data_IF_833609387142
#
_entry.id   IF_833609387142
#
_cell.length_a   1.000
_cell.length_b   1.000
_cell.length_c   1.000
_cell.angle_alpha   90.00
_cell.angle_beta   90.00
_cell.angle_gamma   90.00
#
_symmetry.space_group_name_H-M   'P 1'
#
loop_
_entity.id
_entity.type
_entity.pdbx_description
1 polymer ?
#
# COMPACT_ATOMS: atom_id res chain seq x y z
N UNK A 1 -93.34 -95.99 -53.65
CA UNK A 1 -93.50 -95.01 -54.42
C UNK A 1 -92.65 -94.10 -54.44
N UNK A 2 -92.44 -93.32 -55.30
CA UNK A 2 -91.43 -91.58 -55.68
C UNK A 2 -90.46 -92.19 -55.52
N UNK A 3 -89.31 -91.84 -56.05
CA UNK A 3 -88.31 -91.43 -56.37
C UNK A 3 -88.36 -89.47 -56.62
N UNK A 4 -87.37 -88.56 -55.79
CA UNK A 4 -86.83 -87.85 -56.55
C UNK A 4 -86.51 -86.50 -55.80
N UNK A 5 -85.53 -86.18 -55.22
CA UNK A 5 -84.68 -85.23 -55.21
C UNK A 5 -83.25 -85.19 -54.46
N UNK A 6 -82.45 -84.25 -55.82
CA UNK A 6 -81.94 -83.91 -56.61
C UNK A 6 -80.40 -83.41 -56.95
N UNK A 7 -80.06 -83.63 -57.77
CA UNK A 7 -78.68 -83.64 -58.04
C UNK A 7 -78.06 -81.81 -57.37
N UNK A 8 -77.25 -81.62 -56.91
CA UNK A 8 -76.37 -80.84 -57.30
C UNK A 8 -74.89 -81.04 -57.20
N UNK A 9 -74.32 -80.21 -57.76
CA UNK A 9 -72.90 -80.75 -58.71
C UNK A 9 -71.39 -80.28 -57.16
N UNK A 10 -70.42 -81.69 -57.49
CA UNK A 10 -69.16 -81.34 -56.68
C UNK A 10 -68.58 -79.83 -56.96
N UNK A 11 -68.31 -79.25 -56.16
CA UNK A 11 -67.09 -78.00 -56.27
C UNK A 11 -66.20 -78.35 -54.59
N UNK A 12 -64.93 -78.40 -55.59
CA UNK A 12 -63.57 -78.92 -55.13
C UNK A 12 -63.09 -77.61 -53.77
N UNK A 13 -63.65 -77.52 -52.76
CA UNK A 13 -63.34 -76.42 -52.08
C UNK A 13 -62.43 -76.82 -50.95
N UNK A 14 -62.17 -77.81 -50.91
CA UNK A 14 -61.10 -78.31 -49.73
C UNK A 14 -59.55 -78.22 -50.01
N UNK A 15 -59.23 -77.87 -51.60
CA UNK A 15 -57.65 -77.94 -52.40
C UNK A 15 -57.63 -76.00 -51.58
N UNK A 16 -58.55 -75.64 -52.30
CA UNK A 16 -58.31 -73.79 -52.46
C UNK A 16 -58.17 -73.32 -50.99
N UNK A 17 -58.97 -74.28 -49.55
CA UNK A 17 -58.45 -74.04 -48.42
C UNK A 17 -57.92 -74.25 -47.42
N UNK A 18 -56.99 -75.14 -48.14
CA UNK A 18 -55.80 -76.06 -47.64
C UNK A 18 -54.91 -75.09 -48.60
N UNK A 19 -54.75 -74.62 -49.93
CA UNK A 19 -53.62 -73.31 -49.97
C UNK A 19 -53.77 -72.34 -49.53
N UNK A 20 -54.94 -71.35 -49.40
CA UNK A 20 -55.11 -70.44 -48.15
C UNK A 20 -54.71 -70.78 -46.80
N UNK A 21 -54.63 -71.52 -46.35
CA UNK A 21 -54.31 -72.00 -44.95
C UNK A 21 -52.87 -71.96 -44.58
N UNK A 22 -52.40 -72.43 -46.16
CA UNK A 22 -50.78 -72.89 -46.27
C UNK A 22 -50.00 -71.54 -46.64
N UNK A 23 -50.58 -70.77 -47.37
CA UNK A 23 -49.89 -69.18 -47.53
C UNK A 23 -50.35 -68.36 -46.02
N UNK A 24 -51.15 -68.10 -45.22
CA UNK A 24 -51.39 -67.79 -44.11
C UNK A 24 -50.57 -68.26 -42.98
N UNK A 25 -50.30 -69.66 -42.68
CA UNK A 25 -49.36 -69.82 -42.31
C UNK A 25 -47.84 -69.54 -42.97
N UNK A 26 -47.40 -69.20 -43.91
CA UNK A 26 -46.37 -68.95 -44.67
C UNK A 26 -46.16 -67.68 -43.96
N UNK A 27 -47.16 -66.72 -44.20
CA UNK A 27 -47.35 -65.17 -43.74
C UNK A 27 -46.90 -64.88 -42.33
N UNK A 28 -47.61 -65.74 -41.90
CA UNK A 28 -47.70 -65.41 -39.99
C UNK A 28 -46.11 -66.13 -39.77
N UNK A 29 -45.85 -67.23 -40.37
CA UNK A 29 -44.31 -67.49 -39.98
C UNK A 29 -43.32 -66.22 -40.30
N UNK A 30 -43.90 -65.20 -41.45
CA UNK A 30 -42.87 -64.18 -41.60
C UNK A 30 -42.76 -63.09 -41.15
N UNK A 31 -44.56 -63.15 -39.92
CA UNK A 31 -44.43 -61.65 -39.52
C UNK A 31 -44.00 -62.11 -37.44
N UNK A 32 -43.78 -63.28 -37.93
CA UNK A 32 -43.39 -63.64 -36.65
C UNK A 32 -41.78 -63.57 -36.23
N UNK A 33 -40.86 -63.86 -37.64
CA UNK A 33 -39.50 -63.90 -37.65
C UNK A 33 -39.55 -62.26 -37.55
N UNK A 34 -40.11 -61.45 -38.25
CA UNK A 34 -40.12 -60.07 -37.88
C UNK A 34 -40.32 -59.18 -36.92
N UNK A 35 -41.05 -59.44 -35.88
CA UNK A 35 -41.23 -59.37 -34.83
C UNK A 35 -40.38 -59.80 -33.79
N UNK A 36 -39.25 -61.19 -34.04
CA UNK A 36 -38.27 -61.81 -33.44
C UNK A 36 -37.69 -61.04 -33.33
N UNK A 37 -37.21 -60.38 -34.39
CA UNK A 37 -36.22 -59.60 -35.09
C UNK A 37 -35.85 -58.01 -34.14
N UNK A 38 -37.17 -57.63 -34.12
CA UNK A 38 -37.73 -56.25 -33.45
C UNK A 38 -37.51 -56.54 -32.17
N UNK A 39 -37.80 -57.61 -31.63
CA UNK A 39 -37.64 -57.83 -30.09
C UNK A 39 -36.20 -57.67 -29.64
N UNK A 40 -35.55 -58.31 -30.38
CA UNK A 40 -33.82 -58.81 -30.46
C UNK A 40 -33.32 -57.24 -30.25
N UNK A 41 -33.80 -56.30 -31.38
CA UNK A 41 -33.17 -55.02 -31.13
C UNK A 41 -33.42 -54.14 -30.47
N UNK A 42 -34.57 -54.03 -29.83
CA UNK A 42 -35.43 -53.00 -28.76
C UNK A 42 -34.30 -54.26 -27.45
N UNK A 43 -34.23 -55.39 -27.50
CA UNK A 43 -33.42 -55.72 -26.28
C UNK A 43 -32.23 -55.24 -25.73
N UNK A 44 -31.58 -55.09 -27.16
CA UNK A 44 -29.95 -54.85 -27.27
C UNK A 44 -29.82 -53.29 -27.05
N UNK A 45 -30.75 -52.53 -27.53
CA UNK A 45 -30.62 -51.03 -27.16
C UNK A 45 -31.15 -51.06 -25.86
N UNK A 46 -32.06 -51.63 -24.87
CA UNK A 46 -32.29 -51.35 -23.52
C UNK A 46 -31.22 -51.68 -22.77
N UNK A 47 -29.91 -52.76 -23.32
CA UNK A 47 -28.98 -53.11 -22.39
C UNK A 47 -28.13 -51.87 -22.73
N UNK A 48 -27.88 -50.99 -24.05
CA UNK A 48 -27.05 -50.25 -24.23
C UNK A 48 -27.48 -49.13 -23.22
N UNK A 49 -28.37 -48.52 -23.34
CA UNK A 49 -29.49 -47.83 -22.36
C UNK A 49 -28.81 -47.91 -21.27
N UNK A 50 -29.12 -48.91 -20.63
CA UNK A 50 -28.45 -48.94 -19.78
C UNK A 50 -27.73 -48.75 -18.75
N UNK A 51 -26.19 -49.58 -20.19
CA UNK A 51 -25.03 -48.86 -19.86
C UNK A 51 -24.36 -47.82 -19.91
N UNK A 52 -25.70 -46.97 -20.72
CA UNK A 52 -24.87 -45.38 -20.81
C UNK A 52 -25.54 -44.73 -18.99
N UNK A 53 -26.45 -44.92 -18.73
CA UNK A 53 -26.96 -44.39 -17.87
C UNK A 53 -25.79 -45.22 -16.50
N UNK A 54 -25.48 -46.43 -16.62
CA UNK A 54 -24.55 -46.43 -15.34
C UNK A 54 -23.21 -45.69 -15.96
N UNK A 55 -22.70 -45.60 -16.93
CA UNK A 55 -21.78 -44.41 -16.74
C UNK A 55 -21.83 -42.78 -16.69
N UNK A 56 -22.82 -42.61 -16.92
CA UNK A 56 -23.09 -40.91 -16.26
C UNK A 56 -23.14 -40.96 -15.22
N UNK A 57 -24.44 -41.73 -14.31
CA UNK A 57 -23.62 -41.84 -13.17
C UNK A 57 -22.43 -41.91 -11.95
N UNK A 58 -21.82 -43.08 -12.79
CA UNK A 58 -20.38 -42.82 -11.91
C UNK A 58 -19.42 -41.64 -12.37
N UNK A 59 -19.68 -41.31 -13.90
CA UNK A 59 -19.06 -40.04 -14.01
C UNK A 59 -20.12 -38.83 -13.19
N UNK A 60 -20.92 -38.40 -13.10
CA UNK A 60 -21.24 -37.35 -12.23
C UNK A 60 -21.17 -37.42 -10.61
N UNK A 61 -20.93 -39.01 -10.06
CA UNK A 61 -20.37 -39.26 -8.44
C UNK A 61 -18.76 -38.88 -8.48
N UNK A 62 -17.99 -38.92 -10.06
CA UNK A 62 -16.72 -38.62 -9.67
C UNK A 62 -16.63 -37.15 -9.76
N UNK A 63 -17.53 -36.14 -10.72
CA UNK A 63 -17.27 -35.04 -10.44
C UNK A 63 -17.82 -34.54 -9.65
N UNK A 64 -18.66 -35.49 -8.59
CA UNK A 64 -19.12 -34.09 -7.87
C UNK A 64 -18.18 -34.59 -6.02
N UNK A 65 -17.19 -35.45 -6.51
CA UNK A 65 -16.28 -35.92 -5.54
C UNK A 65 -15.40 -34.85 -5.47
N UNK A 66 -14.71 -34.92 -6.89
CA UNK A 66 -13.64 -33.89 -6.99
C UNK A 66 -13.83 -32.39 -6.89
N UNK A 67 -15.13 -32.10 -6.99
CA UNK A 67 -15.24 -30.66 -6.57
C UNK A 67 -15.85 -30.31 -5.04
N UNK A 68 -16.23 -31.21 -4.44
CA UNK A 68 -16.27 -31.72 -2.83
C UNK A 68 -15.07 -31.58 -1.94
N UNK A 69 -14.22 -31.97 -2.93
CA UNK A 69 -12.42 -31.80 -2.52
C UNK A 69 -11.93 -30.40 -2.63
N UNK A 70 -12.29 -30.32 -4.04
CA UNK A 70 -11.46 -28.97 -4.11
C UNK A 70 -12.57 -27.69 -3.27
N UNK A 71 -13.91 -27.80 -3.08
CA UNK A 71 -14.41 -26.83 -2.17
C UNK A 71 -13.67 -26.83 -0.63
N UNK A 72 -13.34 -28.05 -0.19
CA UNK A 72 -13.03 -28.20 0.95
C UNK A 72 -11.34 -27.55 1.12
N UNK A 73 -10.87 -27.46 0.11
CA UNK A 73 -9.11 -27.26 0.27
C UNK A 73 -9.29 -25.33 0.40
N UNK A 74 -10.35 -24.74 -0.75
CA UNK A 74 -10.25 -23.58 -0.73
C UNK A 74 -11.06 -22.81 0.81
N UNK A 75 -11.92 -24.04 1.46
CA UNK A 75 -12.33 -23.47 2.67
C UNK A 75 -11.60 -23.22 3.84
N UNK A 76 -10.85 -24.48 3.56
CA UNK A 76 -9.46 -23.95 4.50
C UNK A 76 -8.73 -22.92 4.35
N UNK A 77 -8.22 -22.98 2.98
CA UNK A 77 -7.37 -21.67 2.91
C UNK A 77 -8.20 -20.59 3.38
N UNK A 78 -9.52 -20.27 2.68
CA UNK A 78 -10.07 -19.16 3.25
C UNK A 78 -10.19 -18.42 4.82
N UNK A 79 -10.15 -20.07 5.40
CA UNK A 79 -10.07 -19.84 6.85
C UNK A 79 -8.45 -19.30 7.50
N UNK A 80 -7.43 -19.52 7.31
CA UNK A 80 -5.99 -19.19 7.18
C UNK A 80 -5.73 -17.90 6.70
N UNK A 81 -6.56 -17.43 5.55
CA UNK A 81 -6.10 -16.43 5.33
C UNK A 81 -6.89 -15.18 6.56
N UNK A 82 -7.90 -15.99 6.52
CA UNK A 82 -9.19 -15.07 7.48
C UNK A 82 -8.11 -14.71 8.51
N UNK A 83 -7.90 -15.73 9.04
CA UNK A 83 -7.08 -15.30 10.80
C UNK A 83 -5.58 -14.81 10.35
N UNK A 84 -5.09 -14.73 9.39
CA UNK A 84 -3.97 -14.38 9.38
C UNK A 84 -3.73 -12.37 8.74
N UNK A 85 -5.14 -12.27 8.20
CA UNK A 85 -5.97 -10.69 8.10
C UNK A 85 -6.07 -10.43 9.87
N UNK A 86 -7.34 -11.10 10.10
CA UNK A 86 -7.12 -10.55 11.74
C UNK A 86 -5.99 -10.38 12.76
N UNK A 87 -5.20 -11.46 12.87
CA UNK A 87 -3.59 -11.12 13.54
C UNK A 87 -3.32 -9.91 12.81
N UNK A 88 -2.63 -9.75 11.54
CA UNK A 88 -2.70 -8.48 11.03
C UNK A 88 -3.04 -7.13 11.68
N UNK A 89 -4.47 -7.37 11.39
CA UNK A 89 -5.21 -6.20 12.14
C UNK A 89 -4.98 -6.11 13.50
N UNK A 90 -4.81 -6.65 14.65
CA UNK A 90 -4.51 -6.66 15.72
C UNK A 90 -2.94 -6.53 15.87
N UNK A 91 -1.60 -6.88 15.23
CA UNK A 91 -0.47 -6.49 14.99
C UNK A 91 -0.11 -4.84 14.50
N UNK A 92 -1.18 -4.03 13.72
CA UNK A 92 -1.61 -2.91 12.90
C UNK A 92 -2.32 -2.11 14.36
N UNK A 93 -3.15 -2.50 15.07
CA UNK A 93 -3.76 -1.84 15.88
C UNK A 93 -2.91 -1.61 17.30
N UNK A 94 -2.38 -2.80 17.71
CA UNK A 94 -1.11 -2.71 18.73
C UNK A 94 -0.04 -2.00 18.39
N UNK A 95 0.66 -1.69 17.71
CA UNK A 95 1.54 -0.86 16.89
C UNK A 95 0.94 0.57 16.89
N UNK A 96 -0.17 0.68 16.66
CA UNK A 96 -0.58 2.11 16.47
C UNK A 96 -0.78 2.59 18.41
N UNK A 97 -1.38 1.34 18.93
CA UNK A 97 -1.26 2.22 20.71
C UNK A 97 -0.26 2.34 21.08
N UNK A 98 1.04 1.58 20.55
CA UNK A 98 2.15 1.68 21.33
C UNK A 98 2.91 3.30 20.61
N UNK A 99 2.57 3.65 19.91
CA UNK A 99 2.36 4.54 18.85
C UNK A 99 1.61 5.64 19.76
N UNK A 100 1.14 5.51 20.74
CA UNK A 100 0.67 6.74 21.83
C UNK A 100 1.68 6.69 22.92
N UNK A 101 3.17 7.78 21.73
CA UNK A 101 3.78 8.58 22.16
C UNK A 101 3.28 9.75 22.96
N UNK A 102 2.65 9.72 23.81
CA UNK A 102 2.34 10.31 24.88
C UNK A 102 3.74 10.58 25.37
N UNK A 103 5.21 10.05 25.22
CA UNK A 103 6.58 10.26 25.66
C UNK A 103 7.07 11.36 24.86
N UNK A 104 7.01 12.46 25.01
CA UNK A 104 7.72 13.83 24.65
C UNK A 104 9.01 12.87 23.86
N UNK A 105 8.88 12.89 22.40
CA UNK A 105 10.24 12.66 21.59
C UNK A 105 11.31 14.19 21.73
N UNK A 106 11.63 14.26 22.55
CA UNK A 106 12.78 15.15 22.44
C UNK A 106 13.88 14.16 21.46
N UNK A 107 14.00 14.08 20.39
CA UNK A 107 15.08 14.33 19.64
C UNK A 107 15.24 15.51 18.77
N UNK A 108 16.89 15.74 19.35
CA UNK A 108 17.19 16.85 18.44
C UNK A 108 16.99 16.66 16.59
N UNK A 109 15.91 17.40 16.22
CA UNK A 109 16.05 16.96 14.72
C UNK A 109 17.27 18.43 14.26
N UNK A 110 17.96 17.70 13.36
CA UNK A 110 19.03 18.63 12.97
C UNK A 110 18.41 19.43 11.86
N UNK A 111 19.26 20.69 11.64
CA UNK A 111 18.91 21.52 10.83
C UNK A 111 18.03 21.19 9.33
N UNK A 112 16.84 21.08 9.68
CA UNK A 112 16.10 21.11 8.35
C UNK A 112 16.15 21.32 6.51
N UNK A 113 16.74 21.15 5.78
CA UNK A 113 16.66 21.93 4.55
C UNK A 113 15.07 22.13 4.27
N UNK A 114 14.75 23.26 4.43
CA UNK A 114 12.99 23.63 3.46
C UNK A 114 12.96 24.05 1.99
N UNK A 115 11.89 23.84 1.73
CA UNK A 115 11.90 24.37 0.31
C UNK A 115 10.39 24.69 0.47
N UNK A 116 10.24 25.92 -0.07
CA UNK A 116 8.99 27.11 -0.33
C UNK A 116 8.21 26.27 -1.72
N UNK A 117 7.42 25.94 -1.16
CA UNK A 117 6.34 25.05 -2.41
C UNK A 117 5.00 25.81 -2.53
N UNK A 118 4.71 26.75 -2.01
CA UNK A 118 3.99 27.90 -1.92
C UNK A 118 3.71 28.65 -0.95
N UNK A 119 3.22 30.22 -1.63
CA UNK A 119 2.77 31.13 -0.60
C UNK A 119 1.35 31.81 -1.23
N UNK A 120 0.83 31.55 -0.03
CA UNK A 120 -1.06 31.63 -0.26
C UNK A 120 -0.94 33.00 0.58
N UNK A 121 -1.52 34.57 0.15
CA UNK A 121 -2.22 35.32 0.63
C UNK A 121 -3.59 35.02 1.36
N UNK A 122 -3.44 35.28 2.42
CA UNK A 122 -5.01 34.80 2.94
C UNK A 122 -6.17 36.49 2.33
N UNK A 123 -6.55 35.84 1.85
CA UNK A 123 -8.14 36.61 1.37
C UNK A 123 -9.10 36.42 2.51
N UNK A 124 -8.67 36.82 3.53
CA UNK A 124 -9.54 36.83 4.63
C UNK A 124 -9.94 37.48 5.62
N UNK A 125 -11.17 37.35 6.27
CA UNK A 125 -11.06 38.80 7.10
C UNK A 125 -10.49 38.30 9.48
N UNK A 126 -9.50 37.91 9.03
CA UNK A 126 -8.84 37.82 10.02
C UNK A 126 -8.12 38.58 11.31
N UNK A 127 -8.49 39.42 12.07
CA UNK A 127 -8.06 40.64 12.78
C UNK A 127 -6.54 40.27 13.40
N UNK A 128 -6.22 39.21 13.24
CA UNK A 128 -4.84 38.44 13.91
C UNK A 128 -3.98 38.68 12.63
N UNK A 129 -3.15 39.27 12.29
CA UNK A 129 -1.64 38.89 11.37
C UNK A 129 -1.06 37.84 11.90
N UNK A 130 -1.57 36.61 12.10
CA UNK A 130 -0.97 35.41 12.40
C UNK A 130 -0.31 34.94 11.09
N UNK A 131 0.83 34.66 11.48
CA UNK A 131 1.77 33.53 9.94
C UNK A 131 1.31 32.41 10.33
N UNK A 132 0.53 31.76 9.67
CA UNK A 132 0.46 30.25 9.50
C UNK A 132 1.36 29.54 8.47
N UNK A 133 2.11 28.24 8.81
CA UNK A 133 3.21 27.56 8.06
C UNK A 133 2.78 26.10 7.95
N UNK A 134 2.67 25.57 6.96
CA UNK A 134 2.57 23.86 6.80
C UNK A 134 3.50 23.30 6.80
N UNK A 135 4.28 22.58 7.13
CA UNK A 135 5.84 21.66 6.68
C UNK A 135 5.13 20.44 6.59
N UNK A 136 5.29 20.04 5.27
CA UNK A 136 5.20 18.40 4.96
C UNK A 136 6.68 17.89 5.49
N UNK A 137 6.54 16.67 6.45
CA UNK A 137 7.87 15.70 6.74
C UNK A 137 7.86 14.69 6.27
N UNK A 138 8.18 14.15 5.41
CA UNK A 138 8.54 12.70 5.36
C UNK A 138 9.78 12.09 5.59
N UNK A 139 9.85 11.37 6.16
CA UNK A 139 11.20 10.66 6.95
C UNK A 139 11.78 10.18 6.16
N UNK A 140 13.21 9.88 5.40
CA UNK A 140 14.05 8.98 4.89
C UNK A 140 14.08 7.64 5.09
N UNK A 141 13.75 6.56 5.13
CA UNK A 141 14.02 5.15 5.33
C UNK A 141 15.27 4.58 4.96
N UNK A 142 16.37 4.61 6.14
CA UNK A 142 17.49 3.74 6.11
C UNK A 142 17.41 2.63 5.62
N UNK A 143 17.88 2.11 4.77
CA UNK A 143 18.47 0.68 4.20
C UNK A 143 19.60 0.29 4.11
N UNK A 144 20.10 -0.76 4.81
CA UNK A 144 21.29 -1.66 4.99
C UNK A 144 21.68 -2.40 3.32
N UNK A 145 22.15 -1.48 2.44
CA UNK A 145 22.58 -2.14 1.43
C UNK A 145 24.11 -3.00 1.63
N UNK A 146 23.64 -4.78 1.35
CA UNK A 146 24.87 -5.20 1.67
C UNK A 146 25.68 -5.47 0.12
N UNK A 147 27.07 -5.92 1.21
CA UNK A 147 28.28 -6.58 -0.04
C UNK A 147 26.98 -7.69 -0.74
N UNK A 148 27.75 -6.88 -2.24
CA UNK A 148 27.69 -7.81 -3.70
C UNK A 148 25.85 -7.44 -3.97
N UNK A 149 25.62 -6.26 -3.58
CA UNK A 149 23.99 -6.36 -4.10
C UNK A 149 24.16 -4.82 -4.63
N UNK A 150 22.97 -4.52 -5.74
CA UNK A 150 22.48 -2.78 -6.00
C UNK A 150 21.52 -2.11 -5.79
N UNK A 151 20.81 -1.53 -5.65
CA UNK A 151 20.03 -0.83 -5.28
C UNK A 151 19.43 0.37 -6.55
N UNK A 152 18.78 0.03 -7.58
CA UNK A 152 18.69 0.50 -8.98
C UNK A 152 17.03 1.35 -8.94
N UNK A 153 17.09 2.71 -8.99
CA UNK A 153 15.62 3.12 -9.34
C UNK A 153 15.66 3.60 -10.40
N UNK A 154 14.13 3.55 -10.83
CA UNK A 154 13.71 3.92 -12.59
C UNK A 154 13.19 4.96 -12.33
N UNK A 155 12.94 6.21 -12.91
CA UNK A 155 11.83 6.93 -13.78
C UNK A 155 10.66 6.12 -13.76
N UNK A 156 10.27 5.42 -14.30
CA UNK A 156 9.01 4.89 -14.30
C UNK A 156 9.15 3.36 -14.01
N UNK A 157 7.79 3.06 -13.27
CA UNK A 157 7.34 2.22 -12.11
C UNK A 157 7.10 1.03 -13.47
N UNK A 158 6.83 1.27 -14.40
CA UNK A 158 6.45 -0.43 -15.25
C UNK A 158 7.84 -1.07 -15.34
N UNK A 159 8.86 -0.26 -15.60
CA UNK A 159 10.39 -0.91 -15.40
C UNK A 159 10.83 -1.93 -14.98
N UNK A 160 10.73 -1.45 -13.42
CA UNK A 160 11.07 -1.99 -12.39
C UNK A 160 10.25 -3.06 -12.35
N UNK A 161 9.03 -3.53 -12.13
CA UNK A 161 7.90 -4.31 -12.16
C UNK A 161 8.45 -5.66 -13.44
N UNK A 162 8.28 -4.89 -14.31
CA UNK A 162 9.01 -5.91 -15.60
C UNK A 162 10.13 -6.98 -15.16
N UNK A 163 11.40 -5.91 -14.78
CA UNK A 163 12.39 -6.60 -13.88
C UNK A 163 12.33 -7.40 -13.04
N UNK A 164 11.38 -7.30 -12.05
CA UNK A 164 10.95 -8.29 -10.92
C UNK A 164 10.62 -9.41 -11.78
N UNK A 165 9.39 -9.37 -12.38
CA UNK A 165 8.56 -10.35 -12.97
C UNK A 165 9.63 -11.18 -14.10
N UNK A 166 11.14 -10.74 -14.73
CA UNK A 166 11.65 -11.81 -15.46
C UNK A 166 12.44 -12.25 -14.62
N UNK A 167 12.84 -11.68 -13.48
CA UNK A 167 13.57 -11.94 -12.20
C UNK A 167 15.03 -12.25 -11.85
N UNK A 168 15.49 -13.00 -13.28
CA UNK A 168 16.97 -13.27 -13.58
C UNK A 168 17.40 -12.30 -14.86
N UNK A 169 18.62 -11.96 -14.66
CA UNK A 169 19.89 -10.81 -15.58
C UNK A 169 20.72 -11.85 -15.59
N UNK A 170 21.24 -11.52 -16.67
CA UNK A 170 22.85 -11.93 -17.39
C UNK A 170 23.78 -11.01 -17.21
N UNK A 171 24.82 -10.50 -16.27
CA UNK A 171 25.38 -8.83 -16.03
C UNK A 171 26.47 -9.13 -17.16
N UNK A 172 27.46 -8.51 -17.64
CA UNK A 172 27.90 -8.63 -18.50
C UNK A 172 28.98 -7.75 -17.51
N UNK A 173 29.63 -8.20 -16.80
CA UNK A 173 31.15 -7.01 -15.94
C UNK A 173 32.17 -7.75 -16.56
N UNK A 174 32.70 -6.80 -17.68
CA UNK A 174 33.79 -6.55 -18.73
C UNK A 174 34.61 -8.21 -19.42
N UNK A 175 35.03 -9.16 -17.94
CA UNK A 175 35.63 -10.12 -18.10
C UNK A 175 34.70 -11.20 -17.93
N UNK A 176 33.86 -11.26 -16.72
CA UNK A 176 32.85 -12.07 -16.50
C UNK A 176 31.40 -11.70 -16.76
N UNK A 177 30.42 -13.01 -17.11
CA UNK A 177 29.54 -13.07 -17.24
C UNK A 177 28.75 -13.04 -15.89
N UNK A 178 27.26 -12.64 -15.16
CA UNK A 178 26.88 -13.27 -13.56
C UNK A 178 25.21 -12.90 -14.00
N UNK A 179 25.28 -14.25 -13.10
CA UNK A 179 23.92 -14.16 -13.44
C UNK A 179 22.85 -13.26 -11.92
N UNK A 180 22.25 -12.11 -12.31
CA UNK A 180 22.03 -11.51 -11.46
C UNK A 180 20.55 -11.72 -10.78
N UNK A 181 19.63 -11.64 -9.63
CA UNK A 181 18.50 -11.69 -9.48
C UNK A 181 18.17 -10.68 -9.43
N UNK A 182 16.79 -9.97 -9.94
CA UNK A 182 15.83 -8.78 -9.95
C UNK A 182 15.03 -9.27 -8.25
N UNK A 183 14.95 -8.48 -7.15
CA UNK A 183 14.09 -8.49 -6.36
C UNK A 183 13.12 -6.95 -5.91
N UNK A 184 11.94 -7.40 -5.75
CA UNK A 184 10.74 -6.39 -5.12
C UNK A 184 12.23 -5.80 -3.91
N UNK A 185 12.12 -4.49 -3.53
CA UNK A 185 12.54 -3.15 -2.55
C UNK A 185 11.36 -3.44 -1.49
N UNK A 186 11.44 -4.20 -0.38
CA UNK A 186 10.80 -3.91 0.62
C UNK A 186 11.36 -2.37 1.50
N UNK A 187 10.60 -1.40 1.43
CA UNK A 187 11.24 -0.63 2.37
C UNK A 187 10.85 -0.63 3.79
N UNK A 188 11.92 -0.45 5.20
CA UNK A 188 11.15 -0.18 6.17
C UNK A 188 9.94 0.59 6.51
N UNK A 189 9.81 0.83 7.57
CA UNK A 189 8.99 1.54 8.32
C UNK A 189 9.36 3.10 8.56
N UNK A 190 8.35 3.99 7.58
CA UNK A 190 8.35 5.35 7.41
C UNK A 190 7.59 6.13 8.35
N UNK A 191 7.81 7.43 8.42
CA UNK A 191 7.04 8.14 8.64
C UNK A 191 6.16 9.49 8.36
N UNK A 192 5.41 9.97 7.88
CA UNK A 192 5.03 11.21 7.05
C UNK A 192 4.19 11.62 8.08
N UNK A 193 4.32 13.03 7.95
CA UNK A 193 3.34 13.84 8.74
C UNK A 193 3.43 15.55 8.18
N UNK A 194 2.22 16.52 8.23
CA UNK A 194 2.21 17.22 8.64
C UNK A 194 2.46 18.39 9.98
N UNK A 195 3.21 19.59 9.93
CA UNK A 195 3.38 20.17 11.12
C UNK A 195 2.77 21.64 10.78
N UNK A 196 1.97 22.01 11.51
CA UNK A 196 1.07 23.27 11.20
C UNK A 196 1.72 24.29 12.55
N UNK A 197 2.51 25.31 12.21
CA UNK A 197 2.69 26.15 13.02
C UNK A 197 2.44 27.84 13.09
N UNK A 198 1.54 27.84 13.81
CA UNK A 198 1.31 29.02 13.69
C UNK A 198 1.91 30.31 14.42
N UNK A 199 2.74 31.08 14.10
CA UNK A 199 2.93 32.62 14.50
C UNK A 199 2.12 33.55 14.96
N UNK A 200 2.17 33.92 16.17
CA UNK A 200 1.57 35.17 16.43
C UNK A 200 2.10 36.45 16.22
N UNK A 201 1.03 37.23 15.39
CA UNK A 201 1.38 38.21 14.93
C UNK A 201 0.91 39.67 16.36
N UNK A 202 0.69 39.10 17.29
CA UNK A 202 0.20 40.11 18.75
C UNK A 202 1.26 39.48 19.86
N UNK A 203 1.54 38.76 19.93
CA UNK A 203 1.76 37.57 21.15
C UNK A 203 3.32 36.73 21.14
N UNK A 204 4.30 37.31 22.01
CA UNK A 204 5.83 37.04 22.22
C UNK A 204 5.92 36.36 23.90
N UNK A 205 6.56 35.22 23.48
CA UNK A 205 7.11 34.35 24.87
C UNK A 205 8.46 35.25 24.92
N UNK A 206 8.71 35.46 26.35
CA UNK A 206 10.06 36.23 27.04
C UNK A 206 10.62 35.04 27.69
N UNK A 207 11.43 34.34 27.74
CA UNK A 207 12.25 33.27 28.97
C UNK A 207 13.47 34.07 29.48
N UNK A 208 13.88 32.86 30.50
CA UNK A 208 15.08 33.48 30.86
C UNK A 208 14.85 34.65 32.08
N UNK A 209 13.46 35.14 32.55
CA UNK A 209 13.17 36.30 33.73
C UNK A 209 13.95 36.26 34.32
N UNK A 210 15.23 37.18 35.38
CA UNK A 210 15.92 37.02 36.54
C UNK A 210 15.19 36.75 37.72
N UNK A 211 15.61 35.83 38.74
CA UNK A 211 14.84 35.62 39.84
C UNK A 211 15.01 37.22 40.69
N UNK A 212 14.01 37.76 40.62
CA UNK A 212 14.13 39.22 41.37
C UNK A 212 13.14 39.19 42.95
N UNK A 213 13.96 39.58 43.60
CA UNK A 213 13.30 39.79 45.06
C UNK A 213 12.29 40.68 45.74
N UNK A 214 11.20 40.98 44.43
CA UNK A 214 10.07 41.12 43.93
C UNK A 214 9.01 40.67 43.80
N UNK A 215 7.81 41.64 44.18
CA UNK A 215 6.34 40.59 44.10
C UNK A 215 6.23 39.43 42.48
N UNK A 216 5.91 39.26 42.49
CA UNK A 216 5.13 38.74 40.75
C UNK A 216 4.32 40.04 40.17
N UNK A 217 3.47 40.21 40.89
CA UNK A 217 2.83 41.31 40.17
C UNK A 217 4.02 42.86 39.80
N UNK A 218 4.66 43.06 40.26
CA UNK A 218 6.04 43.78 39.98
C UNK A 218 6.64 43.71 38.96
N UNK A 219 6.93 42.31 38.69
CA UNK A 219 7.47 42.11 37.47
C UNK A 219 7.05 42.15 36.04
N UNK A 220 5.26 41.79 36.25
CA UNK A 220 4.77 41.61 35.25
C UNK A 220 4.80 43.28 35.18
N UNK A 221 4.37 44.29 35.72
CA UNK A 221 4.41 45.79 35.75
C UNK A 221 6.01 46.23 34.70
N UNK A 222 7.13 45.49 35.40
CA UNK A 222 8.26 45.69 34.82
C UNK A 222 8.36 45.36 33.38
N UNK A 223 7.90 44.19 33.33
CA UNK A 223 7.64 43.69 31.97
C UNK A 223 6.93 44.67 30.70
N UNK A 224 5.68 44.76 31.19
CA UNK A 224 5.28 45.43 30.61
C UNK A 224 5.66 46.71 30.18
N UNK A 225 6.16 47.18 31.21
CA UNK A 225 6.82 48.90 30.66
C UNK A 225 8.14 49.10 29.79
N UNK A 226 9.06 47.43 29.99
CA UNK A 226 10.04 47.21 29.07
C UNK A 226 9.91 47.09 27.58
N UNK A 227 8.29 46.32 27.23
CA UNK A 227 8.35 45.79 25.92
C UNK A 227 6.78 47.23 25.13
N UNK A 228 6.41 47.85 26.16
CA UNK A 228 5.34 49.15 25.83
C UNK A 228 6.35 49.89 24.74
N UNK A 229 7.12 49.98 24.90
CA UNK A 229 8.29 51.22 24.38
C UNK A 229 8.76 50.62 22.58
N UNK A 230 8.41 51.51 21.71
CA UNK A 230 8.85 50.87 20.35
C UNK A 230 9.83 50.74 19.69
N UNK A 231 10.57 51.45 20.89
CA UNK A 231 12.09 51.89 20.72
C UNK A 231 13.06 50.43 20.45
N UNK A 232 12.80 49.55 21.07
CA UNK A 232 12.96 48.35 21.36
C UNK A 232 12.49 47.09 21.00
N UNK A 233 11.19 47.40 19.96
CA UNK A 233 10.74 46.79 18.43
C UNK A 233 9.35 46.30 19.47
N UNK A 234 9.45 46.93 20.19
CA UNK A 234 7.90 46.80 21.65
C UNK A 234 6.77 47.74 20.69
N UNK A 235 5.47 47.31 21.67
CA UNK A 235 4.59 47.97 21.67
C UNK A 235 3.08 47.70 22.11
N UNK A 236 2.23 49.02 22.15
CA UNK A 236 1.33 48.78 23.24
C UNK A 236 0.62 47.54 23.68
N UNK A 237 0.74 47.22 25.19
CA UNK A 237 1.07 45.82 25.47
C UNK A 237 -0.41 46.11 25.87
N UNK A 238 -1.79 45.27 25.62
CA UNK A 238 -2.55 44.77 26.27
C UNK A 238 -2.63 43.77 27.59
N UNK A 239 -1.60 42.96 27.66
CA UNK A 239 -1.78 42.38 28.56
C UNK A 239 -0.29 40.86 28.98
N UNK A 240 0.59 41.16 30.08
CA UNK A 240 1.55 40.76 30.72
C UNK A 240 0.66 39.52 31.45
N UNK A 241 1.38 37.77 30.91
CA UNK A 241 1.09 36.92 32.14
C UNK A 241 2.30 36.14 32.01
N UNK A 242 2.64 36.38 33.13
CA UNK A 242 4.10 35.92 34.11
C UNK A 242 4.35 34.62 34.84
N UNK A 243 4.62 33.38 34.78
CA UNK A 243 5.28 32.61 35.21
C UNK A 243 6.45 32.18 36.25
N UNK A 244 6.46 32.61 37.13
CA UNK A 244 7.80 32.32 38.24
C UNK A 244 8.39 31.22 38.36
N UNK A 245 7.47 29.82 38.65
CA UNK A 245 7.87 28.90 38.52
C UNK A 245 9.14 28.40 36.89
N UNK A 246 8.93 28.55 35.86
CA UNK A 246 9.05 28.57 34.89
C UNK A 246 10.09 29.85 34.30
N UNK A 247 10.11 30.94 34.98
CA UNK A 247 10.84 31.87 34.54
C UNK A 247 10.53 32.61 33.72
N UNK A 248 9.01 32.46 32.88
CA UNK A 248 8.61 32.54 31.36
C UNK A 248 7.42 33.77 31.73
N UNK A 249 7.78 34.74 30.70
CA UNK A 249 6.41 35.53 30.46
C UNK A 249 5.86 35.43 29.31
N UNK A 250 4.70 35.72 28.68
CA UNK A 250 3.75 35.50 27.59
C UNK A 250 3.34 37.72 27.28
N UNK A 251 3.83 37.88 26.38
CA UNK A 251 3.33 39.30 26.54
C UNK A 251 2.60 39.60 25.05
N UNK A 252 1.14 39.73 25.23
CA UNK A 252 0.45 40.49 24.42
C UNK A 252 0.28 41.86 24.30
N UNK A 253 0.51 42.13 22.84
CA UNK A 253 -0.05 43.81 22.32
C UNK A 253 -1.08 43.68 21.84
N UNK A 254 -1.81 44.96 21.90
CA UNK A 254 -2.92 45.84 21.73
C UNK A 254 -2.87 45.81 19.73
N UNK A 255 -1.64 46.07 19.29
CA UNK A 255 -1.36 46.21 18.05
C UNK A 255 -1.06 44.84 16.80
N UNK A 256 -1.87 44.70 15.82
CA UNK A 256 -0.97 43.21 15.06
C UNK A 256 0.16 43.73 14.60
N UNK A 257 1.22 42.87 14.30
CA UNK A 257 2.82 43.18 14.37
C UNK A 257 3.91 43.90 14.72
N UNK A 258 2.94 44.09 15.92
CA UNK A 258 4.31 44.26 17.22
C UNK A 258 5.31 43.59 17.40
N UNK A 259 4.88 42.00 17.33
CA UNK A 259 5.66 41.15 18.14
C UNK A 259 6.50 40.64 16.59
N UNK A 260 6.32 41.45 15.33
CA UNK A 260 7.19 40.98 14.02
C UNK A 260 8.69 41.83 14.58
N UNK A 261 8.80 42.59 15.20
CA UNK A 261 10.08 43.39 16.04
C UNK A 261 11.01 42.33 16.34
N UNK A 262 10.63 41.13 16.98
CA UNK A 262 11.80 40.40 17.62
C UNK A 262 11.55 38.73 16.76
N UNK A 263 11.37 38.60 15.86
CA UNK A 263 11.53 37.76 14.73
C UNK A 263 12.94 37.38 14.23
N UNK A 264 13.74 38.72 13.77
CA UNK A 264 15.12 38.60 14.03
C UNK A 264 15.92 39.08 15.18
N UNK A 265 15.38 39.71 15.95
CA UNK A 265 16.53 39.57 17.31
C UNK A 265 15.78 39.32 18.50
N UNK A 266 16.27 38.19 18.91
CA UNK A 266 16.12 37.60 20.61
C UNK A 266 16.31 38.14 21.57
N UNK A 267 17.31 38.81 21.60
CA UNK A 267 17.60 39.55 22.77
C UNK A 267 17.16 40.70 23.33
N UNK A 268 17.06 41.29 24.37
CA UNK A 268 15.80 42.52 24.74
C UNK A 268 16.72 42.62 25.98
N UNK A 269 17.12 44.00 25.97
CA UNK A 269 17.59 44.40 27.43
C UNK A 269 16.43 44.61 28.22
N UNK A 270 16.68 44.66 29.13
CA UNK A 270 15.95 44.62 30.51
C UNK A 270 16.32 45.43 31.90
N UNK A 271 15.73 46.50 32.47
CA UNK A 271 16.44 47.15 33.51
C UNK A 271 15.68 47.10 34.50
N UNK A 272 15.83 46.35 35.73
CA UNK A 272 15.06 46.31 37.14
C UNK A 272 16.30 46.50 37.85
N UNK A 273 15.74 47.02 39.39
CA UNK A 273 16.97 47.62 40.35
C UNK A 273 18.00 47.98 40.11
N UNK A 274 18.19 48.70 39.29
CA UNK A 274 19.68 49.45 38.74
C UNK A 274 20.18 48.27 37.72
N UNK A 275 19.65 46.79 37.59
CA UNK A 275 21.12 45.70 36.69
C UNK A 275 20.24 45.81 35.56
N UNK A 276 21.25 45.52 34.70
CA UNK A 276 20.76 45.44 33.35
C UNK A 276 21.06 43.58 33.00
N UNK A 277 19.85 43.50 32.20
CA UNK A 277 19.59 41.86 31.90
C UNK A 277 19.51 41.74 30.02
N UNK A 278 19.39 40.74 29.92
CA UNK A 278 19.20 40.41 27.95
C UNK A 278 17.85 39.42 28.64
N UNK A 279 16.94 39.37 28.42
CA UNK A 279 16.09 38.63 28.12
C UNK A 279 15.53 37.88 26.94
N UNK A 280 15.74 36.25 26.90
CA UNK A 280 15.22 35.85 25.33
C UNK A 280 13.97 36.25 25.01
N UNK A 281 13.89 36.64 23.84
CA UNK A 281 11.87 36.68 23.30
C UNK A 281 12.26 36.36 21.76
N UNK A 282 11.00 35.66 21.79
CA UNK A 282 10.49 35.25 20.59
C UNK A 282 8.66 35.50 20.22
N UNK A 283 8.77 35.54 18.83
CA UNK A 283 7.08 35.46 18.68
C UNK A 283 6.73 34.31 19.39
N UNK A 284 5.32 34.54 19.44
CA UNK A 284 4.50 33.27 20.15
C UNK A 284 4.38 32.30 18.69
N UNK A 285 4.75 30.88 19.72
CA UNK A 285 4.46 29.91 18.25
C UNK A 285 3.30 28.76 19.25
N UNK A 286 2.26 28.31 18.06
CA UNK A 286 1.41 27.26 18.65
C UNK A 286 2.25 26.26 17.26
N UNK A 287 2.43 24.85 17.82
CA UNK A 287 3.06 24.09 17.20
C UNK A 287 1.94 22.76 17.32
N UNK A 288 1.21 22.03 16.37
CA UNK A 288 0.55 21.30 16.31
C UNK A 288 1.02 20.06 15.27
N UNK A 289 1.11 18.84 15.19
CA UNK A 289 0.82 17.77 14.12
C UNK A 289 0.11 16.68 13.56
N UNK A 290 -0.02 16.87 12.48
CA UNK A 290 -1.22 16.68 11.87
C UNK A 290 -1.08 15.05 10.81
N UNK A 291 -2.36 14.67 10.48
CA UNK A 291 -2.14 13.54 9.27
C UNK A 291 -0.58 12.96 9.31
N UNK A 292 -0.72 12.58 10.52
CA UNK A 292 0.66 10.97 11.08
C UNK A 292 0.07 9.99 10.52
N UNK A 293 1.12 9.58 9.42
CA UNK A 293 1.07 8.22 8.87
C UNK A 293 2.04 7.66 8.68
N UNK A 294 1.99 6.53 9.05
CA UNK A 294 3.18 5.27 8.79
C UNK A 294 3.19 4.84 7.63
N UNK A 295 4.44 4.53 6.63
CA UNK A 295 4.02 4.13 5.55
C UNK A 295 5.04 3.14 5.73
N UNK A 296 4.82 1.62 4.71
CA UNK A 296 5.60 0.59 4.38
C UNK A 296 5.28 -0.25 3.51
N UNK A 297 6.32 -0.91 2.51
CA UNK A 297 5.40 -1.32 1.40
C UNK A 297 6.45 -1.59 0.73
N UNK A 298 6.50 -2.16 -0.81
CA UNK A 298 7.51 -2.50 -2.40
C UNK A 298 7.47 -1.09 -2.08
N UNK A 299 9.02 -1.06 -2.62
CA UNK A 299 9.17 0.33 -3.66
C UNK A 299 8.49 -0.17 -5.36
N UNK A 300 7.87 0.73 -5.42
CA UNK A 300 7.28 0.58 -7.16
C UNK A 300 8.13 0.59 -8.26
N UNK A 301 9.47 1.93 -7.83
CA UNK A 301 10.08 2.37 -9.25
C UNK A 301 11.39 1.56 -8.93
N UNK A 302 11.79 0.84 -7.44
CA UNK A 302 13.21 0.16 -7.00
C UNK A 302 12.96 -1.01 -7.35
N UNK A 303 14.16 -2.01 -7.40
CA UNK A 303 14.53 -2.96 -7.84
C UNK A 303 16.24 -3.32 -6.84
N UNK A 304 15.87 -4.40 -6.30
CA UNK A 304 17.40 -5.06 -5.59
C UNK A 304 18.13 -5.83 -6.25
N UNK A 305 18.93 -5.92 -7.00
CA UNK A 305 19.74 -6.69 -7.67
C UNK A 305 20.76 -7.46 -6.51
N UNK A 306 20.46 -8.46 -6.45
CA UNK A 306 21.14 -9.90 -5.88
C UNK A 306 22.11 -10.81 -6.43
N UNK A 307 23.37 -11.31 -6.22
CA UNK A 307 24.06 -12.38 -6.72
C UNK A 307 25.76 -11.90 -7.43
N UNK A 308 25.57 -10.28 -7.54
CA UNK A 308 26.43 -9.82 -8.33
C UNK A 308 28.14 -10.38 -7.90
N UNK A 309 28.79 -10.51 -8.76
CA UNK A 309 30.35 -11.33 -8.37
C UNK A 309 30.91 -10.62 -7.73
N UNK A 310 31.83 -10.52 -7.04
CA UNK A 310 32.83 -9.77 -6.73
C UNK A 310 33.53 -9.69 -7.79
N UNK A 311 33.80 -8.22 -8.38
CA UNK A 311 35.23 -8.12 -9.52
C UNK A 311 35.92 -6.76 -8.81
N UNK A 312 37.47 -7.59 -9.30
CA UNK A 312 38.33 -6.20 -9.28
C UNK A 312 38.46 -4.58 -9.33
N UNK A 313 37.23 -4.47 -9.85
CA UNK A 313 36.55 -3.11 -10.79
C UNK A 313 36.57 -2.28 -9.52
N UNK A 314 36.41 -1.55 -9.72
CA UNK A 314 36.21 -0.02 -8.58
C UNK A 314 34.27 -0.26 -8.54
N UNK A 315 33.84 0.55 -7.71
CA UNK A 315 32.62 1.06 -7.59
C UNK A 315 31.45 1.31 -7.88
N UNK A 316 32.10 2.35 -9.07
CA UNK A 316 31.70 3.19 -9.99
C UNK A 316 32.16 2.80 -11.13
N UNK A 317 32.76 1.62 -11.60
CA UNK A 317 32.24 0.88 -12.65
C UNK A 317 31.81 0.19 -12.89
N UNK A 318 31.70 -0.65 -11.65
CA UNK A 318 30.47 -1.64 -11.55
C UNK A 318 29.25 -0.72 -11.53
N UNK A 319 29.06 0.36 -10.74
CA UNK A 319 27.57 0.91 -11.13
C UNK A 319 27.35 1.19 -12.61
N UNK A 320 27.97 2.15 -13.25
CA UNK A 320 28.05 2.27 -14.97
C UNK A 320 27.76 1.25 -15.25
N UNK A 321 28.36 -0.11 -15.43
CA UNK A 321 28.01 -1.53 -16.39
C UNK A 321 26.71 -1.48 -15.83
N UNK A 322 26.02 -1.62 -14.69
CA UNK A 322 24.60 -2.18 -13.90
C UNK A 322 24.14 -1.49 -14.84
N UNK A 323 23.94 0.21 -14.66
CA UNK A 323 23.25 1.13 -15.42
C UNK A 323 23.24 1.05 -16.86
N UNK A 324 24.22 1.09 -17.03
CA UNK A 324 24.32 0.65 -19.26
C UNK A 324 23.35 -0.84 -19.28
N UNK A 325 23.98 -1.46 -18.49
CA UNK A 325 22.41 -3.01 -18.47
C UNK A 325 21.05 -2.62 -18.44
N UNK A 326 20.67 -2.12 -17.67
CA UNK A 326 19.26 -1.66 -17.30
C UNK A 326 18.81 -0.75 -18.09
N UNK A 327 20.03 0.21 -18.66
CA UNK A 327 19.25 1.34 -19.18
C UNK A 327 18.42 0.56 -20.71
N UNK A 328 19.01 -0.62 -21.34
CA UNK A 328 19.24 -0.82 -22.51
C UNK A 328 17.34 -2.12 -22.83
N UNK A 329 16.87 -0.87 -23.56
CA UNK A 329 15.45 -1.77 -24.23
C UNK A 329 15.34 -3.27 -23.92
N UNK A 330 16.66 -3.73 -24.64
CA UNK A 330 16.66 -5.51 -24.75
C UNK A 330 16.40 -6.10 -23.62
N UNK A 331 17.24 -5.43 -22.58
CA UNK A 331 17.22 -6.47 -21.20
C UNK A 331 15.59 -6.16 -20.88
N UNK A 332 15.24 -5.78 -21.13
CA UNK A 332 13.22 -4.88 -20.74
C UNK A 332 13.70 -3.67 -19.61
N UNK A 333 14.87 -2.87 -20.10
CA UNK A 333 15.37 -2.06 -19.08
C UNK A 333 14.98 -0.63 -19.33
N UNK A 334 15.02 0.44 -18.56
CA UNK A 334 14.38 1.65 -19.03
C UNK A 334 15.09 3.53 -18.17
N UNK A 335 15.37 4.43 -18.40
CA UNK A 335 15.36 5.93 -18.13
C UNK A 335 15.84 5.31 -16.68
N UNK A 336 17.42 5.25 -15.94
CA UNK A 336 17.52 4.93 -14.47
C UNK A 336 17.60 6.61 -13.86
N UNK A 337 16.87 6.52 -12.87
CA UNK A 337 17.06 7.83 -11.90
C UNK A 337 18.35 7.90 -11.04
N UNK A 338 18.77 6.84 -10.32
CA UNK A 338 19.76 6.53 -9.31
C UNK A 338 20.27 5.19 -8.99
N UNK A 339 21.39 4.72 -9.08
CA UNK A 339 21.80 3.46 -8.62
C UNK A 339 22.91 3.50 -7.28
N UNK A 340 23.21 2.50 -6.90
CA UNK A 340 23.80 2.60 -5.70
C UNK A 340 24.18 1.01 -5.95
N UNK A 341 25.84 0.81 -5.33
CA UNK A 341 26.49 -0.71 -5.49
C UNK A 341 27.68 -0.64 -4.57
N UNK A 342 27.19 -1.75 -4.09
CA UNK A 342 29.05 -1.98 -2.37
C UNK A 342 29.42 -3.44 -2.94
N UNK A 343 30.66 -2.79 -3.14
CA UNK A 343 31.81 -4.14 -3.36
C UNK A 343 31.71 -4.69 -2.06
N UNK A 344 32.37 -4.41 -0.97
CA UNK A 344 32.67 -4.46 0.28
C UNK A 344 32.07 -3.65 1.53
N UNK A 345 31.55 -5.12 2.60
CA UNK A 345 30.99 -4.50 3.67
C UNK A 345 29.59 -3.79 3.71
N UNK A 346 29.09 -3.10 4.19
CA UNK A 346 27.39 -2.30 4.25
C UNK A 346 27.42 -0.84 4.06
N UNK A 347 26.24 -0.51 3.28
CA UNK A 347 26.34 1.26 3.43
C UNK A 347 24.68 1.29 3.55
N UNK A 348 24.60 2.28 4.21
CA UNK A 348 23.14 2.84 4.48
C UNK A 348 22.59 3.57 3.60
N UNK A 349 22.05 3.17 2.53
CA UNK A 349 20.72 4.12 1.31
C UNK A 349 19.78 4.91 2.02
N UNK A 350 19.02 5.93 1.31
CA UNK A 350 18.08 6.65 2.19
C UNK A 350 17.33 6.94 0.83
N UNK A 351 16.04 6.32 1.11
CA UNK A 351 14.90 6.63 0.07
C UNK A 351 13.78 7.48 0.79
N UNK A 352 13.28 8.23 -0.39
CA UNK A 352 12.12 9.19 0.02
C UNK A 352 10.79 8.35 -1.15
N UNK A 353 9.23 8.19 -0.59
CA UNK A 353 8.23 7.66 -0.88
C UNK A 353 8.44 8.33 -2.58
N UNK A 354 8.20 7.42 -3.47
CA UNK A 354 7.91 7.83 -4.90
C UNK A 354 6.65 8.70 -5.05
N UNK A 355 6.42 9.95 -5.11
CA UNK A 355 5.69 10.71 -5.01
C UNK A 355 4.24 10.68 -5.86
#
# INVERSE_FOLDING_TARGET
>A
MDLSSSLLPLEDNGFERLENAEKVKADLQVCKLSADKEYVKLQDELTSLKELEENLHKESIKSKDIHEKELCVLNQENSKLKKEIEKLKEDLAECNSELSWDGKIEKKVADMKVEFTHMEDAKDDFSDINTRCVFSVTSKIPFKLNQNQALLTFEDAEVAQRLIKTGKHTLNLDRKTTDVKAMPFALGMGIKFELHVTISGKKIDVSEVPELSIPDDWVRDKLELNFYKSEHGGGEVENVKYDKKSRTAVITFLKPGAANGFVRSTKCPFFVNGRHYRLHVSPSTNVHMEKLQLYSGISKNSILLKGIAETEDDEESVQDMIEIHFQKPSNGGGETERIKYVSKGATWVCFEEDA
#
